data_IF_069200838043
#
_entry.id   IF_069200838043
#
_cell.length_a   1.000
_cell.length_b   1.000
_cell.length_c   1.000
_cell.angle_alpha   90.00
_cell.angle_beta   90.00
_cell.angle_gamma   90.00
#
_symmetry.space_group_name_H-M   'P 1'
#
loop_
_entity.id
_entity.type
_entity.pdbx_description
1 polymer ?
#
# COMPACT_ATOMS: atom_id res chain seq x y z
N UNK A 1 -7.31 -6.79 -7.86
CA UNK A 1 -8.55 -6.33 -6.79
C UNK A 1 -9.09 -7.64 -5.93
N UNK A 2 -9.00 -8.72 -6.29
CA UNK A 2 -9.39 -9.85 -5.47
C UNK A 2 -8.42 -9.92 -4.21
N UNK A 3 -7.75 -9.44 -3.73
CA UNK A 3 -6.69 -8.93 -2.69
C UNK A 3 -7.72 -8.39 -1.94
N UNK A 4 -7.68 -7.06 -2.63
CA UNK A 4 -8.40 -6.17 -1.80
C UNK A 4 -10.38 -6.80 -1.03
N UNK A 5 -10.74 -7.37 -1.96
CA UNK A 5 -12.08 -8.26 -1.81
C UNK A 5 -11.85 -9.51 -0.44
N UNK A 6 -10.85 -10.18 -0.69
CA UNK A 6 -10.70 -10.73 0.54
C UNK A 6 -9.90 -10.45 1.68
N UNK A 7 -9.50 -9.11 1.81
CA UNK A 7 -9.14 -8.24 3.26
C UNK A 7 -10.49 -7.64 3.59
N UNK A 8 -11.03 -7.14 2.83
CA UNK A 8 -12.58 -6.46 3.55
C UNK A 8 -13.36 -7.96 3.94
N UNK A 9 -13.20 -8.67 3.47
CA UNK A 9 -13.66 -9.97 3.60
C UNK A 9 -13.24 -10.79 5.28
N UNK A 10 -12.25 -10.38 5.31
CA UNK A 10 -11.32 -11.02 6.26
C UNK A 10 -10.79 -12.41 6.35
N UNK A 11 -10.51 -12.77 4.98
CA UNK A 11 -9.59 -13.76 4.46
C UNK A 11 -8.24 -13.38 4.24
N UNK A 12 -7.49 -13.24 5.08
CA UNK A 12 -6.38 -12.60 5.00
C UNK A 12 -5.22 -13.36 5.01
N UNK A 13 -5.20 -14.55 4.43
CA UNK A 13 -4.30 -15.53 3.64
C UNK A 13 -4.26 -15.50 2.02
N UNK A 14 -5.82 -15.69 1.85
CA UNK A 14 -5.67 -15.48 0.61
C UNK A 14 -5.71 -14.10 -0.13
N UNK A 15 -5.77 -13.05 0.76
CA UNK A 15 -5.60 -11.66 0.61
C UNK A 15 -4.26 -11.41 0.30
N UNK A 16 -3.32 -11.82 0.95
CA UNK A 16 -1.99 -11.53 0.85
C UNK A 16 -1.15 -12.24 0.10
N UNK A 17 -1.74 -13.90 -0.18
CA UNK A 17 -1.51 -14.50 -1.66
C UNK A 17 -1.39 -13.61 -2.59
N UNK A 18 -2.56 -13.02 -3.15
CA UNK A 18 -3.07 -12.97 -4.09
C UNK A 18 -2.36 -11.14 -4.39
N UNK A 19 -2.07 -10.69 -3.76
CA UNK A 19 -1.10 -9.15 -3.19
C UNK A 19 0.01 -9.47 -3.71
N UNK A 20 0.45 -10.89 -2.65
CA UNK A 20 2.09 -11.34 -3.17
C UNK A 20 2.26 -11.67 -4.81
N UNK A 21 1.35 -11.72 -5.10
CA UNK A 21 1.20 -13.07 -6.91
C UNK A 21 1.24 -11.19 -7.55
N UNK A 22 0.51 -10.59 -7.39
CA UNK A 22 0.76 -9.30 -7.92
C UNK A 22 1.56 -8.50 -8.23
N UNK A 23 2.74 -8.81 -7.04
CA UNK A 23 4.27 -7.57 -6.86
C UNK A 23 5.08 -8.79 -7.60
N UNK A 24 4.56 -10.14 -7.75
CA UNK A 24 5.83 -11.33 -8.88
C UNK A 24 5.53 -10.61 -10.11
N UNK A 25 4.51 -10.50 -10.65
CA UNK A 25 3.89 -10.44 -12.01
C UNK A 25 4.07 -8.79 -12.59
N UNK A 26 4.61 -8.25 -11.30
CA UNK A 26 5.02 -6.56 -11.83
C UNK A 26 5.93 -6.02 -10.92
N UNK A 27 7.09 -6.86 -10.86
CA UNK A 27 8.32 -6.78 -10.51
C UNK A 27 8.90 -5.02 -11.02
N UNK A 28 9.38 -4.19 -9.99
CA UNK A 28 9.58 -3.02 -9.55
C UNK A 28 10.51 -2.08 -11.22
N UNK A 29 11.57 -3.58 -11.29
CA UNK A 29 12.94 -3.28 -12.13
C UNK A 29 12.40 -3.57 -13.42
N UNK A 30 11.07 -4.08 -13.79
CA UNK A 30 10.22 -4.23 -14.99
C UNK A 30 9.66 -3.23 -15.43
N UNK A 31 8.70 -2.45 -14.60
CA UNK A 31 7.36 -1.52 -14.27
C UNK A 31 8.08 -0.37 -13.77
N UNK A 32 8.78 0.36 -13.47
CA UNK A 32 8.81 1.24 -12.65
C UNK A 32 7.76 2.32 -12.31
N UNK A 33 6.82 2.31 -13.76
CA UNK A 33 5.80 3.35 -13.57
C UNK A 33 4.60 2.73 -13.09
N UNK A 34 3.99 1.28 -13.21
CA UNK A 34 3.12 0.55 -12.88
C UNK A 34 2.97 -0.22 -11.47
N UNK A 35 4.42 -0.80 -11.07
CA UNK A 35 4.64 -1.31 -9.57
C UNK A 35 4.44 -0.28 -8.75
N UNK A 36 4.54 0.72 -8.73
CA UNK A 36 4.59 1.47 -7.18
C UNK A 36 2.89 1.65 -7.10
N UNK A 37 2.12 1.53 -7.94
CA UNK A 37 0.39 1.67 -7.55
C UNK A 37 0.15 0.14 -7.56
N UNK A 38 0.71 -0.58 -7.79
CA UNK A 38 0.45 -2.42 -7.42
C UNK A 38 0.59 -2.30 -5.99
N UNK A 39 2.04 -1.86 -5.18
CA UNK A 39 2.67 -1.60 -4.33
C UNK A 39 1.79 -0.88 -3.04
N UNK A 40 0.87 0.09 -3.67
CA UNK A 40 0.03 1.24 -3.02
C UNK A 40 -0.73 -0.01 -2.73
N UNK A 41 -1.19 -1.01 -3.37
CA UNK A 41 -2.32 -1.84 -3.24
C UNK A 41 -2.25 -2.69 -2.32
N UNK A 42 -1.23 -3.15 -2.52
CA UNK A 42 -0.49 -4.24 -1.49
C UNK A 42 -1.06 -3.79 -0.20
N UNK A 43 0.00 -2.69 -0.03
CA UNK A 43 0.27 -1.40 1.50
C UNK A 43 -1.39 -1.75 1.97
N UNK A 44 -2.50 -1.75 1.30
CA UNK A 44 -3.35 -1.30 1.51
C UNK A 44 -4.57 -2.94 2.01
N UNK A 45 -4.04 -4.05 1.48
CA UNK A 45 -3.86 -4.95 1.79
C UNK A 45 -3.58 -5.73 3.33
N UNK A 46 -2.41 -5.03 3.85
CA UNK A 46 -1.45 -5.30 4.24
C UNK A 46 -2.37 -4.51 5.60
N UNK A 47 -2.81 -3.57 5.50
CA UNK A 47 -2.97 -2.62 6.38
C UNK A 47 -4.52 -3.31 7.33
N UNK A 48 -5.53 -3.58 5.71
CA UNK A 48 -6.48 -3.85 6.40
C UNK A 48 -6.97 -5.79 7.17
N UNK A 49 -5.65 -6.70 6.55
CA UNK A 49 -5.41 -7.55 7.24
C UNK A 49 -4.64 -7.59 8.59
N UNK A 50 -4.38 -6.40 9.05
CA UNK A 50 -3.25 -6.35 10.72
C UNK A 50 -2.57 -6.39 10.53
N UNK A 51 -1.51 -6.31 9.05
CA UNK A 51 -0.06 -6.37 8.73
C UNK A 51 0.78 -5.25 8.86
N UNK A 52 0.37 -4.28 9.63
CA UNK A 52 0.92 -2.84 9.87
C UNK A 52 2.23 -2.62 9.45
N UNK A 53 3.17 -3.59 9.76
CA UNK A 53 4.74 -3.81 9.74
C UNK A 53 4.71 -3.48 8.09
N UNK A 54 4.45 -4.64 7.60
CA UNK A 54 4.49 -5.36 5.91
C UNK A 54 3.85 -3.62 5.66
N UNK A 55 2.66 -3.53 5.64
CA UNK A 55 1.89 -1.91 4.94
C UNK A 55 2.99 -0.92 5.24
N UNK A 56 3.75 -0.41 6.14
CA UNK A 56 4.62 0.39 6.23
C UNK A 56 5.93 0.55 5.40
N UNK A 57 6.19 -0.68 5.17
CA UNK A 57 7.31 -1.33 4.62
C UNK A 57 7.61 -1.15 2.89
N UNK A 58 6.16 -1.51 2.73
CA UNK A 58 6.11 -1.61 1.21
C UNK A 58 5.15 -0.12 0.84
N UNK A 59 4.64 0.57 1.65
CA UNK A 59 4.42 1.97 1.46
C UNK A 59 5.24 2.76 0.93
N UNK A 60 6.51 2.81 2.40
CA UNK A 60 7.67 3.19 1.95
C UNK A 60 9.02 3.41 0.93
N UNK A 61 8.78 1.99 0.55
CA UNK A 61 9.36 1.50 -1.00
C UNK A 61 8.70 2.25 -2.26
N UNK A 62 7.22 2.28 -1.73
CA UNK A 62 6.15 2.74 -3.19
C UNK A 62 6.65 4.12 -3.54
N UNK A 63 6.58 5.27 -2.20
CA UNK A 63 6.81 6.46 -2.08
C UNK A 63 7.85 7.04 -2.65
N UNK A 64 9.18 6.05 -2.91
CA UNK A 64 10.25 6.19 -3.37
C UNK A 64 10.18 6.35 -5.07
N UNK A 65 9.11 6.05 -5.77
CA UNK A 65 8.81 5.82 -6.87
C UNK A 65 7.97 7.02 -7.63
N UNK A 66 7.52 7.55 -8.44
CA UNK A 66 6.39 8.28 -9.04
C UNK A 66 5.20 7.31 -9.30
N UNK A 67 4.30 7.53 -8.81
CA UNK A 67 2.60 6.56 -8.66
C UNK A 67 1.44 7.89 -8.77
N UNK A 68 0.40 7.51 -9.21
CA UNK A 68 -0.60 8.20 -9.81
C UNK A 68 -1.93 7.69 -8.63
N UNK A 69 -1.50 6.58 -7.91
CA UNK A 69 -1.94 5.96 -6.57
C UNK A 69 -2.07 6.74 -5.14
N UNK A 70 -0.77 6.56 -5.09
CA UNK A 70 -0.13 7.41 -3.78
C UNK A 70 0.42 8.75 -4.05
N UNK A 71 -0.51 9.31 -3.46
CA UNK A 71 -0.40 10.89 -3.45
C UNK A 71 -0.66 11.28 -2.24
N UNK A 72 0.37 12.34 -1.20
CA UNK A 72 -0.42 13.04 -0.08
C UNK A 72 -1.70 13.28 0.11
N UNK A 73 -2.50 13.66 -0.53
CA UNK A 73 -3.90 13.91 -0.51
C UNK A 73 -4.62 12.36 -0.16
N UNK A 74 -4.33 11.40 -1.32
CA UNK A 74 -5.12 10.16 -0.48
C UNK A 74 -4.85 9.80 0.35
N UNK A 75 -3.59 9.83 0.83
CA UNK A 75 -2.98 9.24 2.49
C UNK A 75 -3.56 9.55 3.25
N UNK A 76 -3.75 11.13 3.19
CA UNK A 76 -4.06 12.13 4.63
C UNK A 76 -5.73 11.84 4.34
N UNK A 77 -6.36 11.85 3.66
CA UNK A 77 -7.90 11.86 3.17
C UNK A 77 -9.05 10.50 3.12
N UNK A 78 -8.27 9.66 2.82
CA UNK A 78 -9.37 8.99 2.27
C UNK A 78 -9.24 7.72 3.46
N UNK A 79 -9.89 7.21 4.06
CA UNK A 79 -10.22 6.28 5.18
C UNK A 79 -9.81 4.52 4.96
N UNK A 80 -9.06 4.56 3.87
CA UNK A 80 -8.43 3.32 3.63
C UNK A 80 -7.28 2.92 4.55
N UNK A 81 -6.75 4.28 5.05
CA UNK A 81 -5.43 4.17 5.57
C UNK A 81 -5.85 4.28 7.36
N UNK A 82 -7.11 4.74 7.64
CA UNK A 82 -7.32 4.51 9.41
C UNK A 82 -7.02 3.47 10.23
N UNK A 83 -6.50 2.12 9.30
CA UNK A 83 -5.80 0.94 10.23
C UNK A 83 -4.59 1.41 10.54
N UNK A 84 -3.58 2.08 9.29
CA UNK A 84 -2.17 2.43 10.39
C UNK A 84 -2.70 3.90 10.76
N UNK A 85 -3.95 4.70 10.85
CA UNK A 85 -3.22 5.72 11.83
C UNK A 85 -2.54 5.95 13.06
N UNK A 86 -1.97 6.70 13.24
CA UNK A 86 -1.34 7.03 14.36
C UNK A 86 -0.05 6.13 14.66
N UNK A 87 0.28 5.29 13.43
CA UNK A 87 1.36 4.73 13.47
C UNK A 87 2.72 5.92 13.04
N UNK A 88 3.45 6.16 13.65
CA UNK A 88 4.23 6.98 13.27
C UNK A 88 5.43 7.04 12.01
N UNK A 89 5.44 5.17 11.82
CA UNK A 89 5.97 5.35 10.35
C UNK A 89 5.17 5.49 8.86
N UNK A 90 4.22 5.62 9.31
CA UNK A 90 2.64 5.97 8.52
C UNK A 90 3.00 7.07 8.53
N UNK A 91 2.86 8.17 9.45
CA UNK A 91 2.78 9.48 9.36
C UNK A 91 4.17 10.02 9.24
N UNK A 92 4.71 9.69 8.79
CA UNK A 92 6.21 9.75 8.38
C UNK A 92 6.38 10.04 6.66
N UNK A 93 5.43 8.64 6.31
CA UNK A 93 5.48 8.71 5.02
C UNK A 93 4.27 9.74 4.09
N UNK A 94 3.34 9.70 4.72
CA UNK A 94 2.35 10.93 4.85
C UNK A 94 3.62 12.68 4.47
N UNK A 95 3.63 12.48 5.49
CA UNK A 95 4.62 14.08 5.85
C UNK A 95 5.38 14.43 4.61
N UNK A 96 6.48 12.99 4.57
CA UNK A 96 7.26 13.34 3.11
C UNK A 96 6.86 13.35 1.95
N UNK A 97 5.59 13.17 1.49
CA UNK A 97 4.87 13.34 0.23
C UNK A 97 3.85 14.79 0.46
N UNK A 98 4.20 15.94 1.25
CA UNK A 98 3.38 16.87 1.29
C UNK A 98 4.43 18.04 0.21
N UNK A 99 2.87 18.32 0.09
CA UNK A 99 3.52 19.89 -1.34
C UNK A 99 4.77 20.53 -0.32
N UNK A 100 5.40 21.45 -1.14
CA UNK A 100 6.48 22.03 -0.49
C UNK A 100 5.35 23.55 -0.39
#
# INVERSE_FOLDING_TARGET
MLGLIDAGLGRKDDALREGRRALELLPIDRDAFAAPDIMHVFSMICAWTGEKDLACEQLATAAQFPSYLLTYGRLRLLPFWDPLGGDPRFEKIVASLAPK
#
